data_IF_880336973672
#
_entry.id   IF_880336973672
#
_cell.length_a   1.000
_cell.length_b   1.000
_cell.length_c   1.000
_cell.angle_alpha   90.00
_cell.angle_beta   90.00
_cell.angle_gamma   90.00
#
_symmetry.space_group_name_H-M   'P 1'
#
loop_
_entity.id
_entity.type
_entity.pdbx_description
1 polymer ?
#
# COMPACT_ATOMS: atom_id res chain seq x y z
N UNK A 1 9.73 -7.23 9.89
CA UNK A 1 9.34 -6.04 11.49
C UNK A 1 8.75 -6.43 12.35
N UNK A 2 7.86 -6.05 13.12
CA UNK A 2 7.68 -6.74 14.05
C UNK A 2 5.23 -6.14 14.09
N UNK A 3 4.40 -6.73 13.71
CA UNK A 3 3.33 -5.99 14.02
C UNK A 3 2.85 -5.33 14.89
N UNK A 4 2.02 -4.62 15.28
CA UNK A 4 1.75 -3.90 16.63
C UNK A 4 0.22 -4.33 16.20
N UNK A 5 -0.39 -4.51 17.82
CA UNK A 5 -1.31 -4.96 18.11
C UNK A 5 -2.28 -3.55 17.83
N UNK A 6 -3.78 -3.30 17.61
CA UNK A 6 -4.00 -2.05 18.26
C UNK A 6 -5.87 -2.63 18.02
N UNK A 7 -6.36 -2.35 19.16
CA UNK A 7 -7.66 -2.38 18.65
C UNK A 7 -8.55 -1.56 18.45
N UNK A 8 -8.07 -0.42 18.70
CA UNK A 8 -8.92 1.16 17.96
C UNK A 8 -8.54 0.63 16.21
N UNK A 9 -8.06 -0.16 15.55
CA UNK A 9 -7.74 0.46 14.60
C UNK A 9 -8.30 -1.02 14.07
N UNK A 10 -8.22 -1.70 14.60
CA UNK A 10 -8.84 -3.62 14.16
C UNK A 10 -10.69 -2.91 14.40
N UNK A 11 -10.98 -2.05 15.51
CA UNK A 11 -12.87 -2.18 15.42
C UNK A 11 -12.88 -1.26 14.19
N UNK A 12 -12.41 -0.01 13.58
CA UNK A 12 -11.95 1.16 12.78
C UNK A 12 -12.09 0.10 11.55
N UNK A 13 -11.23 -1.29 10.95
CA UNK A 13 -11.53 -1.69 10.09
C UNK A 13 -12.99 -2.89 9.83
N UNK A 14 -12.93 -3.06 10.68
CA UNK A 14 -14.06 -4.21 11.21
C UNK A 14 -15.44 -3.14 10.64
N UNK A 15 -16.08 -1.98 11.58
CA UNK A 15 -16.67 -1.24 11.39
C UNK A 15 -17.20 -0.61 10.04
N UNK A 16 -15.58 -0.54 9.11
CA UNK A 16 -15.64 -0.17 7.43
C UNK A 16 -16.21 -1.39 6.89
N UNK A 17 -15.94 -2.74 7.25
CA UNK A 17 -15.99 -3.71 6.19
C UNK A 17 -17.74 -4.09 6.61
N UNK A 18 -18.16 -3.94 7.60
CA UNK A 18 -19.56 -4.48 7.77
C UNK A 18 -20.63 -2.95 7.23
N UNK A 19 -19.60 -1.99 6.78
CA UNK A 19 -20.46 -1.01 6.49
C UNK A 19 -20.70 -0.84 4.68
N UNK A 20 -20.02 -1.76 4.02
CA UNK A 20 -19.86 -1.79 2.71
C UNK A 20 -21.17 -2.09 2.16
N UNK A 21 -21.27 -1.55 0.88
CA UNK A 21 -22.83 -1.74 0.11
C UNK A 21 -22.27 -2.38 -1.12
N UNK A 22 -23.50 -3.15 -1.57
CA UNK A 22 -23.18 -3.78 -2.91
C UNK A 22 -21.77 -4.36 -3.43
N UNK A 23 -21.45 -4.67 -2.27
CA UNK A 23 -20.01 -5.31 -2.63
C UNK A 23 -19.13 -5.99 -1.04
N UNK A 24 -18.10 -6.27 -1.06
CA UNK A 24 -17.45 -6.79 0.23
C UNK A 24 -16.13 -6.34 0.54
N UNK A 25 -16.01 -5.52 1.55
CA UNK A 25 -14.28 -5.24 1.60
C UNK A 25 -13.67 -5.98 2.38
N UNK A 26 -12.43 -6.29 2.09
CA UNK A 26 -11.27 -6.73 2.89
C UNK A 26 -10.34 -5.27 3.38
N UNK A 27 -10.54 -4.91 4.25
CA UNK A 27 -10.07 -3.61 5.07
C UNK A 27 -8.68 -4.22 6.15
N UNK A 28 -7.68 -3.46 5.81
CA UNK A 28 -6.48 -3.71 6.31
C UNK A 28 -6.20 -2.09 7.25
N UNK A 29 -6.05 -1.95 8.45
CA UNK A 29 -5.52 -1.08 9.19
C UNK A 29 -4.59 -1.32 10.50
N UNK A 30 -3.45 -1.69 9.68
CA UNK A 30 -2.27 -2.39 10.30
C UNK A 30 -1.08 -1.46 11.03
N UNK A 31 -0.54 -1.70 11.92
CA UNK A 31 0.51 -1.20 12.23
C UNK A 31 1.79 -2.04 12.85
N UNK A 32 3.53 -1.18 12.12
CA UNK A 32 4.20 -2.43 12.18
C UNK A 32 5.58 -1.38 12.79
N UNK A 33 6.21 -1.93 13.47
CA UNK A 33 7.54 -1.17 13.90
C UNK A 33 8.73 -1.45 12.96
N UNK A 34 9.21 -0.33 12.42
CA UNK A 34 10.49 -0.81 11.65
C UNK A 34 11.78 -1.32 12.15
N UNK A 35 11.32 -1.65 13.60
CA UNK A 35 12.58 -2.40 14.11
C UNK A 35 13.28 -3.74 13.11
N UNK A 36 14.25 -3.92 12.55
CA UNK A 36 14.46 -5.44 12.04
C UNK A 36 14.60 -6.45 12.95
N UNK A 37 13.63 -7.31 12.84
CA UNK A 37 14.25 -8.86 13.39
C UNK A 37 15.20 -9.77 13.08
N UNK A 38 15.61 -10.47 13.58
CA UNK A 38 16.43 -11.53 12.90
C UNK A 38 16.52 -11.90 11.85
N UNK A 39 15.03 -12.37 11.16
CA UNK A 39 14.22 -13.05 9.86
C UNK A 39 14.61 -11.72 8.97
N UNK A 40 14.30 -10.39 8.76
CA UNK A 40 14.46 -9.31 8.36
C UNK A 40 15.80 -8.66 8.11
N UNK A 41 17.09 -9.01 8.81
CA UNK A 41 18.17 -9.14 8.77
C UNK A 41 18.88 -9.92 7.64
N UNK A 42 18.09 -11.17 7.60
CA UNK A 42 18.56 -12.14 7.16
C UNK A 42 18.51 -11.93 5.40
N UNK A 43 16.76 -11.60 5.05
CA UNK A 43 16.40 -11.00 4.03
C UNK A 43 17.23 -10.00 3.61
N UNK A 44 17.60 -8.92 4.23
CA UNK A 44 18.25 -7.21 3.67
C UNK A 44 19.71 -7.55 3.58
N UNK A 45 20.15 -8.70 3.83
CA UNK A 45 21.34 -9.04 4.03
C UNK A 45 21.25 -9.54 2.09
N UNK A 46 20.69 -10.57 1.97
CA UNK A 46 20.28 -11.32 0.05
C UNK A 46 20.04 -10.27 -0.60
N UNK A 47 19.47 -8.87 -0.38
CA UNK A 47 19.22 -7.77 -1.09
C UNK A 47 21.06 -7.03 -1.99
N UNK A 48 21.44 -7.40 -0.72
CA UNK A 48 22.75 -6.39 -1.42
C UNK A 48 22.97 -6.76 -2.73
N UNK A 49 23.02 -5.62 -3.38
CA UNK A 49 24.03 -4.96 -4.72
C UNK A 49 24.33 -3.81 -3.71
N UNK A 50 25.06 -3.26 -3.26
CA UNK A 50 25.94 -2.27 -2.36
C UNK A 50 26.11 -0.56 -2.77
N UNK A 51 25.01 -0.50 -4.03
CA UNK A 51 24.80 1.06 -3.68
C UNK A 51 23.81 1.33 -3.24
N UNK A 52 24.12 2.31 -2.44
CA UNK A 52 22.88 3.63 -1.92
C UNK A 52 22.24 4.14 -3.10
N UNK A 53 22.00 4.12 -3.89
CA UNK A 53 21.51 4.30 -5.08
C UNK A 53 19.90 4.06 -4.57
N UNK A 54 19.22 5.61 -4.86
CA UNK A 54 17.99 5.57 -4.81
C UNK A 54 17.22 4.93 -5.75
N UNK A 55 16.74 4.41 -6.16
CA UNK A 55 15.67 3.64 -6.63
C UNK A 55 14.47 4.66 -7.43
N UNK A 56 13.70 4.48 -8.58
CA UNK A 56 12.78 5.40 -8.74
C UNK A 56 11.19 4.90 -8.61
N UNK A 57 10.63 5.85 -8.70
CA UNK A 57 9.02 5.82 -7.78
C UNK A 57 8.46 5.95 -9.63
N UNK A 58 7.10 5.60 -9.69
CA UNK A 58 6.24 5.53 -10.44
C UNK A 58 5.49 6.77 -9.76
N UNK A 59 5.15 8.11 -10.98
CA UNK A 59 4.52 8.96 -10.50
C UNK A 59 2.90 8.92 -10.36
N UNK A 60 2.15 10.01 -9.07
CA UNK A 60 1.18 9.78 -8.85
C UNK A 60 -0.16 9.55 -10.09
N UNK A 61 -0.85 8.77 -10.29
CA UNK A 61 -2.05 8.61 -11.11
C UNK A 61 -3.20 10.13 -11.48
N UNK A 62 -3.30 10.52 -10.17
CA UNK A 62 -4.17 11.23 -9.94
C UNK A 62 -3.73 13.06 -10.78
N UNK A 63 -2.53 12.62 -10.85
CA UNK A 63 -1.93 14.34 -11.61
C UNK A 63 -2.06 14.29 -13.06
N UNK A 64 -2.74 12.90 -13.45
CA UNK A 64 -3.49 13.41 -14.75
C UNK A 64 -4.70 13.43 -15.18
N UNK A 65 -5.72 13.74 -14.10
CA UNK A 65 -7.14 14.21 -14.33
C UNK A 65 -7.39 15.80 -14.13
N UNK A 66 -6.41 16.53 -14.25
CA UNK A 66 -6.38 18.03 -14.37
C UNK A 66 -5.88 18.37 -15.72
N UNK A 67 -7.49 18.21 -16.40
CA UNK A 67 -7.38 18.84 -18.19
C UNK A 67 -6.31 19.40 -18.56
N UNK A 68 -5.58 18.91 -19.44
CA UNK A 68 -5.25 19.80 -20.69
C UNK A 68 -5.10 19.30 -22.20
N UNK A 69 -5.80 19.54 -22.97
CA UNK A 69 -6.15 18.93 -24.34
C UNK A 69 -4.75 19.85 -24.52
N UNK A 70 -3.52 18.91 -25.10
CA UNK A 70 -2.43 19.59 -25.08
C UNK A 70 -1.38 18.67 -26.37
N UNK A 71 -1.12 19.04 -27.48
CA UNK A 71 -0.68 18.10 -28.37
C UNK A 71 0.80 18.15 -28.00
N UNK A 72 1.77 17.00 -28.04
CA UNK A 72 3.42 16.47 -28.00
C UNK A 72 3.62 17.00 -28.74
N UNK A 73 5.19 16.90 -28.82
CA UNK A 73 5.85 16.45 -27.51
C UNK A 73 7.14 17.55 -27.74
N UNK A 74 7.56 17.85 -26.62
CA UNK A 74 9.08 18.53 -26.68
C UNK A 74 9.87 17.82 -25.45
N UNK A 75 11.03 17.42 -25.70
CA UNK A 75 12.04 16.64 -25.04
C UNK A 75 12.51 17.84 -23.86
N UNK A 76 12.17 18.23 -22.74
CA UNK A 76 13.14 18.56 -22.25
C UNK A 76 14.31 17.66 -21.26
N UNK A 77 15.32 17.07 -21.67
CA UNK A 77 16.31 16.82 -20.93
C UNK A 77 16.42 17.36 -19.87
N UNK A 78 15.95 16.90 -18.44
CA UNK A 78 15.94 17.55 -17.12
C UNK A 78 17.79 16.54 -16.94
N UNK A 79 18.55 17.81 -17.01
CA UNK A 79 19.65 17.43 -16.57
C UNK A 79 20.23 16.15 -15.37
N UNK A 80 20.99 14.90 -15.76
CA UNK A 80 21.46 14.76 -14.84
C UNK A 80 22.52 15.26 -13.91
N UNK A 81 21.35 16.08 -12.77
CA UNK A 81 22.81 16.41 -11.35
C UNK A 81 22.56 14.76 -10.35
N UNK A 82 23.68 14.36 -11.34
CA UNK A 82 24.51 13.10 -10.41
C UNK A 82 25.75 13.87 -9.03
N UNK A 83 24.83 14.30 -7.87
CA UNK A 83 25.37 14.56 -6.43
C UNK A 83 26.39 13.40 -6.06
N UNK A 84 27.48 13.74 -6.15
CA UNK A 84 28.94 12.48 -5.54
C UNK A 84 28.33 12.37 -4.46
N UNK A 85 28.77 10.72 -4.15
CA UNK A 85 28.78 10.08 -2.85
C UNK A 85 29.04 10.82 -1.75
N UNK A 86 28.53 10.33 -0.71
CA UNK A 86 29.13 10.83 0.67
C UNK A 86 29.25 9.72 1.38
N UNK A 87 30.58 9.44 2.16
CA UNK A 87 30.75 8.16 2.98
C UNK A 87 29.96 7.96 4.00
N UNK A 88 30.05 6.32 3.96
CA UNK A 88 29.25 5.74 5.17
C UNK A 88 29.19 6.49 6.47
N UNK A 89 28.05 6.79 7.19
CA UNK A 89 28.40 7.15 8.65
C UNK A 89 26.19 6.26 8.56
N UNK A 90 25.94 6.02 9.95
CA UNK A 90 24.71 5.78 10.58
C UNK A 90 24.34 7.15 10.74
N UNK A 91 24.14 8.55 9.85
CA UNK A 91 24.10 9.84 10.37
C UNK A 91 22.39 10.02 9.68
N UNK A 92 21.40 9.67 10.48
CA UNK A 92 19.89 10.43 10.88
C UNK A 92 19.62 11.61 10.19
N UNK A 93 20.55 12.02 9.04
CA UNK A 93 20.17 13.69 8.31
C UNK A 93 19.43 13.41 7.21
N UNK A 94 18.49 14.19 7.32
CA UNK A 94 18.24 14.49 5.78
C UNK A 94 17.83 13.83 4.64
N UNK A 95 17.81 12.81 4.78
CA UNK A 95 17.62 11.99 3.17
C UNK A 95 16.41 13.21 2.71
N UNK A 96 16.95 13.75 0.79
CA UNK A 96 16.55 14.36 0.26
C UNK A 96 14.97 14.00 -0.22
N UNK A 97 13.31 13.51 0.48
CA UNK A 97 12.54 13.32 -0.14
C UNK A 97 12.48 13.82 -1.58
N UNK A 98 12.73 13.53 -2.43
CA UNK A 98 12.95 13.15 -4.08
C UNK A 98 11.70 12.60 -4.05
N UNK A 99 10.68 13.26 -4.90
CA UNK A 99 9.32 13.18 -4.92
C UNK A 99 9.10 11.72 -5.97
N UNK A 100 9.78 11.19 -6.47
CA UNK A 100 10.41 10.36 -7.77
C UNK A 100 11.55 9.24 -7.12
N UNK A 101 11.88 9.26 -6.15
CA UNK A 101 13.11 8.02 -5.85
C UNK A 101 12.66 7.71 -4.31
N UNK A 102 12.98 6.42 -4.25
CA UNK A 102 12.80 5.49 -2.72
C UNK A 102 14.42 5.10 -2.58
N UNK A 103 14.57 5.14 -1.30
CA UNK A 103 15.76 4.37 -0.60
C UNK A 103 15.28 2.83 -0.93
N UNK A 104 16.64 1.85 -0.72
CA UNK A 104 16.49 0.57 -0.92
C UNK A 104 15.97 -0.11 0.84
N UNK A 105 16.42 1.01 1.76
CA UNK A 105 15.60 0.51 3.22
C UNK A 105 14.27 0.38 2.82
N UNK A 106 14.15 2.15 2.55
CA UNK A 106 12.69 2.36 2.72
C UNK A 106 11.52 0.95 1.90
N UNK A 107 11.71 0.59 0.35
CA UNK A 107 11.34 -0.14 -0.22
C UNK A 107 11.38 -1.53 0.39
N UNK A 108 12.37 -2.05 0.49
CA UNK A 108 12.55 -3.16 1.65
C UNK A 108 11.48 -3.06 2.55
N UNK A 109 11.19 -2.17 3.31
CA UNK A 109 10.13 -1.92 4.66
C UNK A 109 8.93 -2.07 3.99
N UNK A 110 8.73 -1.45 2.74
CA UNK A 110 6.98 -1.46 2.54
C UNK A 110 6.78 -2.89 1.90
N UNK A 111 7.92 -3.30 1.21
CA UNK A 111 8.03 -4.93 0.63
C UNK A 111 7.06 -5.87 2.09
N UNK A 112 8.53 -5.73 3.24
CA UNK A 112 8.15 -6.80 4.42
C UNK A 112 6.85 -6.32 4.93
N UNK A 113 6.40 -5.18 5.01
CA UNK A 113 5.12 -5.29 5.36
C UNK A 113 3.74 -5.90 4.13
N UNK A 114 3.99 -5.88 3.08
CA UNK A 114 2.82 -6.63 2.24
C UNK A 114 2.88 -8.06 2.17
N UNK A 115 4.61 -8.93 2.62
CA UNK A 115 4.92 -9.81 3.01
C UNK A 115 3.93 -10.09 4.16
N UNK A 116 4.01 -9.25 5.02
CA UNK A 116 2.94 -9.77 6.44
C UNK A 116 1.94 -9.60 6.60
N UNK A 117 1.48 -9.00 5.78
CA UNK A 117 0.01 -8.22 5.85
C UNK A 117 -0.80 -9.69 4.78
N UNK A 118 -0.32 -9.91 3.83
CA UNK A 118 -0.74 -11.14 3.07
C UNK A 118 0.03 -12.09 2.61
N UNK A 119 0.13 -13.15 3.76
CA UNK A 119 0.95 -13.99 3.94
C UNK A 119 1.04 -15.07 2.86
N UNK A 120 -0.16 -15.65 2.01
CA UNK A 120 -0.21 -16.54 0.86
C UNK A 120 0.63 -16.03 -0.40
N UNK A 121 0.86 -14.81 0.04
CA UNK A 121 1.43 -14.18 -1.24
C UNK A 121 2.57 -13.60 -1.30
N UNK A 122 3.79 -13.60 -2.53
CA UNK A 122 4.99 -12.79 -2.54
C UNK A 122 5.07 -11.87 -3.20
N UNK A 123 5.56 -10.74 -2.30
CA UNK A 123 5.93 -9.48 -2.81
C UNK A 123 7.68 -9.42 -2.81
N UNK A 124 8.36 -10.00 -2.81
CA UNK A 124 10.14 -9.96 -2.86
C UNK A 124 10.98 -10.00 -3.88
N UNK A 125 9.98 -9.80 -5.42
CA UNK A 125 10.32 -9.92 -6.46
C UNK A 125 9.85 -7.82 -6.93
N UNK A 126 9.02 -7.48 -5.82
CA UNK A 126 8.29 -5.99 -6.76
C UNK A 126 9.32 -5.09 -6.71
N UNK A 127 9.15 -4.51 -7.95
CA UNK A 127 10.23 -3.44 -8.41
C UNK A 127 9.83 -2.08 -7.50
N UNK A 128 10.67 -1.00 -7.07
CA UNK A 128 10.60 0.18 -7.03
C UNK A 128 9.70 1.37 -7.59
N UNK A 129 9.23 1.15 -8.93
CA UNK A 129 7.81 1.09 -9.95
C UNK A 129 6.80 0.97 -9.85
N UNK A 130 6.53 -0.70 -9.04
CA UNK A 130 4.94 -0.50 -8.43
C UNK A 130 4.42 0.40 -7.45
N UNK A 131 5.65 1.27 -7.00
CA UNK A 131 5.24 2.07 -5.70
C UNK A 131 5.08 3.53 -6.26
N UNK A 132 4.19 4.42 -5.36
CA UNK A 132 4.44 6.32 -5.45
C UNK A 132 4.39 6.64 -4.83
N UNK A 133 4.76 8.05 -4.76
CA UNK A 133 5.01 8.87 -3.28
C UNK A 133 4.02 10.07 -3.65
N UNK A 134 2.98 10.42 -1.90
CA UNK A 134 2.32 11.13 -2.22
C UNK A 134 3.01 12.60 -1.34
N UNK A 135 3.21 13.69 -1.68
CA UNK A 135 3.87 14.78 -1.06
C UNK A 135 2.61 15.88 -0.54
N UNK A 136 1.66 15.65 -0.52
CA UNK A 136 0.19 16.15 -0.24
C UNK A 136 -0.91 15.20 0.54
N UNK A 137 -1.30 14.94 1.52
CA UNK A 137 -2.50 13.89 2.29
C UNK A 137 -3.59 14.17 2.01
N UNK A 138 -3.94 15.26 1.40
CA UNK A 138 -5.71 15.47 0.62
C UNK A 138 -5.44 14.67 -0.76
N UNK A 139 -4.33 14.13 -1.40
CA UNK A 139 -4.91 13.68 -2.59
C UNK A 139 -4.92 12.55 -1.95
N UNK A 140 -4.41 11.61 -0.83
CA UNK A 140 -5.17 10.49 -0.16
C UNK A 140 -6.12 10.52 0.11
N UNK A 141 -6.56 11.59 1.20
CA UNK A 141 -7.84 11.69 0.87
C UNK A 141 -9.05 11.62 0.24
N UNK A 142 -8.41 12.29 -0.91
CA UNK A 142 -9.40 12.23 -2.38
C UNK A 142 -9.68 11.11 -2.81
N UNK A 143 -8.45 10.00 -2.73
CA UNK A 143 -8.71 9.15 -3.67
C UNK A 143 -9.45 8.29 -3.05
N UNK A 144 -9.38 7.79 -1.51
CA UNK A 144 -10.05 6.95 -0.59
C UNK A 144 -11.38 7.48 -0.72
N UNK A 145 -11.76 8.49 -0.18
CA UNK A 145 -13.17 9.44 -0.64
C UNK A 145 -13.98 8.49 -1.68
N UNK A 146 -12.84 9.19 -2.63
CA UNK A 146 -13.54 8.37 -4.53
C UNK A 146 -13.94 7.43 -4.29
N UNK A 147 -13.33 6.36 -3.83
CA UNK A 147 -13.41 4.87 -3.96
C UNK A 147 -14.42 4.81 -2.84
N UNK A 148 -14.66 5.07 -1.79
CA UNK A 148 -15.91 4.90 -0.93
C UNK A 148 -17.20 5.46 -1.05
N UNK A 149 -17.20 6.46 -2.03
CA UNK A 149 -18.15 7.48 -2.04
C UNK A 149 -19.58 6.20 -2.36
N UNK A 150 -19.76 5.72 -3.55
CA UNK A 150 -20.30 5.18 -3.70
C UNK A 150 -21.11 3.11 -3.35
N UNK A 151 -19.61 3.04 -2.55
CA UNK A 151 -19.73 1.59 -1.41
C UNK A 151 -19.46 1.25 -0.24
N UNK A 152 -19.31 2.28 0.47
CA UNK A 152 -19.68 2.79 1.96
C UNK A 152 -20.34 3.28 2.30
N UNK A 153 -21.70 3.15 3.15
CA UNK A 153 -22.82 3.49 3.68
C UNK A 153 -22.52 4.89 5.02
N UNK A 154 -22.77 5.01 5.02
CA UNK A 154 -22.28 6.44 6.24
C UNK A 154 -20.98 7.23 6.81
N UNK A 155 -20.37 7.33 4.72
CA UNK A 155 -19.06 7.45 4.54
C UNK A 155 -18.63 9.42 5.55
N UNK A 156 -19.80 10.00 5.07
CA UNK A 156 -19.11 11.69 6.11
C UNK A 156 -18.80 11.17 6.89
N UNK A 157 -19.41 10.51 8.13
CA UNK A 157 -19.07 9.74 9.42
C UNK A 157 -17.83 9.07 9.69
N UNK A 158 -17.80 8.50 8.55
CA UNK A 158 -16.70 6.98 8.78
C UNK A 158 -15.44 7.46 8.50
N UNK A 159 -15.76 8.59 7.36
CA UNK A 159 -14.35 9.45 7.58
C UNK A 159 -13.74 10.06 8.95
N UNK A 160 -14.15 10.87 9.48
CA UNK A 160 -13.94 11.22 10.35
C UNK A 160 -12.97 9.80 11.45
N UNK A 161 -13.78 8.84 11.65
CA UNK A 161 -13.68 8.10 12.58
C UNK A 161 -12.19 7.48 12.05
N UNK A 162 -11.91 7.00 10.75
CA UNK A 162 -11.23 6.01 10.42
C UNK A 162 -9.37 7.20 10.49
N UNK A 163 -10.07 8.71 9.41
CA UNK A 163 -8.52 9.09 9.96
C UNK A 163 -8.34 9.40 11.05
N UNK A 164 -9.44 9.69 12.33
CA UNK A 164 -8.57 10.33 13.39
C UNK A 164 -8.15 8.89 14.08
N UNK A 165 -8.61 8.01 13.92
CA UNK A 165 -8.09 6.33 14.52
C UNK A 165 -6.33 6.28 13.96
N UNK A 166 -6.41 6.38 12.52
CA UNK A 166 -4.54 6.82 11.96
C UNK A 166 -3.95 7.63 12.39
N UNK A 167 -4.56 9.33 12.82
CA UNK A 167 -3.92 9.93 12.85
C UNK A 167 -3.26 10.03 14.20
N UNK A 168 -4.40 9.60 15.24
CA UNK A 168 -3.28 9.35 16.34
C UNK A 168 -2.54 7.86 16.41
N UNK A 169 -2.47 6.94 16.05
CA UNK A 169 -1.55 5.98 15.83
C UNK A 169 -0.53 6.17 15.09
N UNK A 170 -0.51 7.51 13.86
CA UNK A 170 0.96 7.15 13.13
C UNK A 170 0.92 8.44 13.08
N UNK A 171 0.53 9.57 13.73
CA UNK A 171 1.07 11.17 13.56
C UNK A 171 0.82 11.50 12.18
N UNK A 172 0.02 11.24 11.00
CA UNK A 172 0.11 11.86 9.88
C UNK A 172 0.63 12.86 9.41
N UNK A 173 0.78 13.79 10.21
CA UNK A 173 1.77 15.03 9.37
C UNK A 173 3.07 15.07 9.32
N UNK A 174 3.69 13.98 10.37
CA UNK A 174 4.89 13.55 10.32
C UNK A 174 5.24 12.44 9.38
N UNK A 175 4.67 12.04 8.73
CA UNK A 175 4.40 10.85 7.52
C UNK A 175 4.97 10.73 6.54
N UNK A 176 5.81 10.03 5.50
CA UNK A 176 6.00 9.99 4.29
C UNK A 176 4.88 9.02 3.73
N UNK A 177 4.46 9.16 2.23
CA UNK A 177 3.30 8.21 2.43
C UNK A 177 3.60 8.08 0.98
N UNK A 178 3.47 6.73 0.69
CA UNK A 178 3.52 5.98 -0.23
C UNK A 178 2.31 4.81 -0.83
N UNK A 179 2.18 4.71 -1.62
CA UNK A 179 1.40 3.76 -2.68
C UNK A 179 1.97 2.25 -3.22
N UNK A 180 1.10 1.08 -3.06
CA UNK A 180 0.95 0.18 -4.02
C UNK A 180 0.74 0.53 -5.72
N UNK A 181 0.81 0.41 -6.45
CA UNK A 181 -0.08 0.40 -7.71
C UNK A 181 -0.12 -1.15 -7.76
N UNK A 182 -1.13 -1.33 -8.45
CA UNK A 182 -1.78 -3.15 -8.91
C UNK A 182 -0.92 -3.30 -9.80
N UNK A 183 -0.16 -3.98 -10.49
CA UNK A 183 0.83 -4.46 -11.96
C UNK A 183 0.89 -5.78 -12.14
N UNK A 184 0.27 -6.81 -11.15
CA UNK A 184 0.66 -8.33 -11.48
C UNK A 184 -0.39 -9.40 -10.93
N UNK A 185 -0.41 -9.84 -12.10
CA UNK A 185 -1.37 -10.94 -11.97
C UNK A 185 -1.43 -11.84 -10.99
N UNK A 186 -0.82 -11.99 -10.31
CA UNK A 186 -0.61 -12.63 -8.88
C UNK A 186 -0.85 -11.96 -7.95
N UNK A 187 -0.93 -10.69 -7.45
CA UNK A 187 -1.16 -9.49 -6.61
C UNK A 187 -2.62 -10.09 -6.49
N UNK A 188 -3.02 -9.69 -4.71
CA UNK A 188 -4.61 -9.93 -4.22
C UNK A 188 -5.28 -9.03 -4.65
N UNK A 189 -4.84 -7.90 -5.33
CA UNK A 189 -5.53 -6.44 -5.92
C UNK A 189 -5.95 -6.57 -7.19
N UNK A 190 -5.53 -7.25 -8.03
CA UNK A 190 -5.68 -7.80 -9.28
C UNK A 190 -7.06 -8.84 -9.68
N UNK A 191 -7.19 -9.78 -8.36
CA UNK A 191 -7.74 -11.12 -8.59
C UNK A 191 -8.92 -10.69 -9.54
N UNK A 192 -9.65 -11.63 -9.78
CA UNK A 192 -11.42 -11.71 -10.71
C UNK A 192 -12.15 -11.47 -9.76
N UNK A 193 -13.32 -10.06 -9.61
CA UNK A 193 -14.44 -9.79 -8.81
C UNK A 193 -13.35 -8.09 -8.30
N UNK A 194 -12.19 -8.02 -7.70
CA UNK A 194 -11.83 -7.02 -7.15
C UNK A 194 -12.46 -5.34 -8.46
N UNK A 195 -12.88 -4.55 -7.66
CA UNK A 195 -13.95 -3.56 -8.12
C UNK A 195 -12.68 -2.56 -8.47
N UNK A 196 -12.01 -2.09 -7.07
CA UNK A 196 -11.27 -1.29 -6.53
C UNK A 196 -10.12 -1.46 -5.76
N UNK A 197 -9.10 -1.23 -5.75
CA UNK A 197 -8.13 -1.28 -4.48
C UNK A 197 -7.51 0.02 -3.75
N UNK A 198 -6.86 -0.17 -2.64
CA UNK A 198 -5.97 1.13 -2.43
C UNK A 198 -5.50 0.13 -1.72
N UNK A 199 -3.62 1.06 -1.34
CA UNK A 199 -3.01 0.01 -0.41
C UNK A 199 -1.82 1.24 -0.07
N UNK A 200 -1.94 2.12 1.16
CA UNK A 200 -1.05 3.29 1.25
C UNK A 200 -0.52 2.97 2.95
N UNK A 201 1.00 3.42 2.62
CA UNK A 201 1.90 3.22 3.95
C UNK A 201 2.21 4.78 4.58
N UNK A 202 1.62 4.79 5.39
CA UNK A 202 2.38 5.86 5.87
C UNK A 202 3.78 5.94 7.13
N UNK A 203 4.56 5.79 7.03
CA UNK A 203 6.02 6.12 7.18
C UNK A 203 6.20 6.86 8.39
N UNK A 204 6.09 7.03 9.54
CA UNK A 204 6.72 8.00 10.73
C UNK A 204 8.15 7.50 10.91
N UNK A 205 9.30 8.58 10.55
CA UNK A 205 10.63 8.07 10.85
C UNK A 205 10.75 8.01 12.14
N UNK A 206 10.22 8.88 12.44
CA UNK A 206 10.62 9.42 14.22
C UNK A 206 10.00 8.63 15.16
N UNK A 207 8.74 7.67 14.78
CA UNK A 207 8.23 6.39 15.66
C UNK A 207 9.05 5.67 15.52
N UNK A 208 9.61 5.47 14.45
CA UNK A 208 9.97 4.08 13.92
C UNK A 208 8.78 3.23 13.01
N UNK A 209 7.74 3.58 12.63
CA UNK A 209 6.94 3.12 12.21
C UNK A 209 6.50 2.97 11.42
N UNK A 210 5.66 1.88 10.46
CA UNK A 210 4.45 1.95 9.36
C UNK A 210 3.38 1.59 9.43
N UNK A 211 2.65 2.31 9.29
CA UNK A 211 0.89 2.54 9.39
C UNK A 211 0.36 1.56 7.78
N UNK A 212 0.08 0.71 7.50
CA UNK A 212 -0.40 0.05 6.59
C UNK A 212 -1.88 0.03 6.58
N UNK A 213 -2.46 1.04 5.69
CA UNK A 213 -4.34 0.95 5.67
C UNK A 213 -4.31 0.88 3.85
N UNK A 214 -5.15 -0.88 3.58
CA UNK A 214 -5.11 -1.19 2.23
C UNK A 214 -6.62 -1.70 2.63
N UNK A 215 -7.42 -1.16 1.00
CA UNK A 215 -9.04 -1.67 1.13
C UNK A 215 -8.78 -2.08 -0.12
N UNK A 216 -9.30 -3.40 0.12
CA UNK A 216 -10.25 -3.87 -1.86
C UNK A 216 -11.84 -4.67 -1.51
N UNK A 217 -12.13 -3.97 -2.28
CA UNK A 217 -13.88 -4.03 -2.88
C UNK A 217 -14.04 -5.49 -3.70
N UNK A 218 -14.80 -6.30 -3.27
CA UNK A 218 -14.54 -7.64 -3.86
C UNK A 218 -15.78 -7.28 -4.48
N UNK A 219 -16.76 -7.91 -6.00
CA UNK A 219 -17.72 -8.05 -6.04
C UNK A 219 -18.52 -8.97 -4.93
N UNK A 220 -20.05 -8.41 -4.29
CA UNK A 220 -20.45 -9.83 -3.69
C UNK A 220 -21.40 -11.07 -4.33
N UNK A 221 -20.30 -11.86 -4.27
CA UNK A 221 -21.03 -13.56 -5.07
C UNK A 221 -22.20 -13.52 -4.73
N UNK A 222 -23.01 -13.61 -5.63
CA UNK A 222 -24.37 -13.57 -5.88
C UNK A 222 -24.91 -15.11 -6.20
N UNK A 223 -24.48 -16.05 -5.12
CA UNK A 223 -24.55 -17.50 -5.37
C UNK A 223 -24.51 -18.10 -6.49
N UNK A 224 -23.36 -18.96 -6.46
CA UNK A 224 -22.99 -19.98 -7.08
C UNK A 224 -22.86 -20.96 -6.58
N UNK A 225 -24.14 -21.44 -5.90
CA UNK A 225 -23.87 -23.24 -5.63
C UNK A 225 -23.02 -23.70 -6.30
N UNK A 226 -22.05 -24.49 -5.95
CA UNK A 226 -20.94 -25.03 -6.36
C UNK A 226 -22.10 -26.26 -6.27
N UNK A 227 -22.93 -26.54 -7.63
CA UNK A 227 -23.67 -28.12 -7.53
C UNK A 227 -22.35 -29.29 -7.40
N UNK A 228 -22.75 -29.62 -6.39
CA UNK A 228 -22.04 -30.95 -6.17
C UNK A 228 -22.14 -32.16 -6.85
N UNK A 229 -20.74 -32.82 -7.26
CA UNK A 229 -21.17 -33.67 -8.25
C UNK A 229 -22.11 -34.88 -7.69
N UNK A 230 -22.93 -34.96 -8.17
CA UNK A 230 -23.76 -36.30 -7.52
C UNK A 230 -22.76 -37.34 -7.73
N UNK A 231 -22.38 -38.40 -6.35
CA UNK A 231 -22.03 -39.50 -6.19
C UNK A 231 -23.39 -40.76 -6.57
N UNK A 232 -23.10 -40.92 -8.05
CA UNK A 232 -24.11 -41.88 -8.41
C UNK A 232 -23.40 -42.78 -8.28
N UNK A 233 -23.53 -43.65 -6.57
CA UNK A 233 -23.33 -44.96 -6.64
C UNK A 233 -23.83 -46.38 -7.26
N UNK A 234 -22.74 -47.04 -7.84
CA UNK A 234 -22.79 -48.06 -8.55
C UNK A 234 -23.39 -49.30 -7.66
N UNK A 235 -24.79 -49.42 -7.82
CA UNK A 235 -25.30 -50.73 -7.46
C UNK A 235 -24.78 -51.90 -8.39
N UNK A 236 -24.71 -52.83 -7.98
CA UNK A 236 -23.39 -53.76 -8.63
C UNK A 236 -24.96 -54.44 -7.93
N UNK A 237 -25.24 -55.43 -8.69
CA UNK A 237 -25.94 -56.51 -8.81
C UNK A 237 -25.80 -57.53 -9.87
#
# INVERSE_FOLDING_TARGET
MKFIENADLDLVANTISENAIDCKFDVRIESYSCKMVNVDKKEWKKMKDFNNELQPLSPPELASSEGRFGTSPNHGRFRHLSQSSISGGDSDFDEPHLVNAISRKVLFDLITVLNHSYGDYDFSELPSESFTYFSDFNQVVKDVDSKFASSLSNNAFLKDLYWSAIDKEIQIKGCSIFSLIPSYEKDPFTENGCIWSFNYFFRNKTMKRILFFSCRAMRGDSGFESSSPDEFMNDQD
#
